data_IF_612588676373
#
_entry.id   IF_612588676373
#
_cell.length_a   1.000
_cell.length_b   1.000
_cell.length_c   1.000
_cell.angle_alpha   90.00
_cell.angle_beta   90.00
_cell.angle_gamma   90.00
#
_symmetry.space_group_name_H-M   'P 1'
#
loop_
_entity.id
_entity.type
_entity.pdbx_description
1 polymer ?
#
# COMPACT_ATOMS: atom_id res chain seq x y z
N UNK A 1 -4.50 15.64 24.12
CA UNK A 1 -5.26 14.94 22.72
C UNK A 1 -4.30 13.93 22.15
N UNK A 2 -4.99 12.93 21.21
CA UNK A 2 -4.42 12.04 20.54
C UNK A 2 -4.22 12.47 19.03
N UNK A 3 -3.43 12.91 18.90
CA UNK A 3 -3.26 13.44 17.05
C UNK A 3 -3.17 12.05 16.44
N UNK A 4 -3.97 11.60 15.45
CA UNK A 4 -3.77 10.60 14.34
C UNK A 4 -3.86 11.22 13.26
N UNK A 5 -3.81 10.35 12.27
CA UNK A 5 -3.78 10.30 10.64
C UNK A 5 -5.06 9.21 10.38
N UNK A 6 -5.97 9.56 9.59
CA UNK A 6 -6.84 9.11 8.61
C UNK A 6 -6.10 8.52 7.72
N UNK A 7 -5.99 6.99 7.93
CA UNK A 7 -5.39 6.52 6.45
C UNK A 7 -6.51 5.78 5.93
N UNK A 8 -6.33 6.08 4.27
CA UNK A 8 -7.34 5.05 3.49
C UNK A 8 -6.34 4.70 2.24
N UNK A 9 -6.51 3.53 1.94
CA UNK A 9 -6.26 2.78 1.19
C UNK A 9 -7.33 2.22 0.37
N UNK A 10 -7.02 3.07 -1.14
CA UNK A 10 -8.73 2.91 -2.05
C UNK A 10 -7.86 1.66 -3.32
N UNK A 11 -8.55 1.02 -4.15
CA UNK A 11 -8.28 0.50 -4.85
C UNK A 11 -9.40 0.18 -5.94
N UNK A 12 -9.79 -0.03 -7.02
CA UNK A 12 -10.78 -0.10 -7.70
C UNK A 12 -11.87 -0.89 -7.37
N UNK A 13 -11.53 -1.74 -6.80
CA UNK A 13 -12.41 -2.64 -6.27
C UNK A 13 -13.00 -2.27 -4.69
N UNK A 14 -12.35 -1.29 -4.08
CA UNK A 14 -13.19 -0.52 -3.07
C UNK A 14 -12.20 -0.29 -2.13
N UNK A 15 -12.88 0.00 -0.70
CA UNK A 15 -11.41 0.69 0.02
C UNK A 15 -11.15 -0.85 0.98
N UNK A 16 -9.60 -0.48 0.33
CA UNK A 16 -8.68 -1.80 0.89
C UNK A 16 -8.53 -1.28 2.69
N UNK A 17 -8.39 -0.58 3.33
CA UNK A 17 -7.72 0.00 4.34
C UNK A 17 -8.85 1.54 4.98
N UNK A 18 -9.50 1.40 5.88
CA UNK A 18 -9.79 2.74 6.56
C UNK A 18 -9.89 3.33 8.07
N UNK A 19 -8.68 3.53 8.19
CA UNK A 19 -8.25 3.58 9.84
C UNK A 19 -7.78 4.81 10.45
N UNK A 20 -7.80 4.96 11.99
CA UNK A 20 -7.12 5.99 12.37
C UNK A 20 -5.72 5.39 12.98
N UNK A 21 -4.95 6.06 12.31
CA UNK A 21 -3.30 5.41 12.90
C UNK A 21 -2.01 6.76 13.59
N UNK A 22 -1.33 6.38 14.18
CA UNK A 22 -0.98 7.14 14.77
C UNK A 22 0.74 7.59 13.96
N UNK A 23 0.85 7.03 13.03
CA UNK A 23 1.64 7.22 11.74
C UNK A 23 2.01 6.44 10.76
N UNK A 24 2.44 6.15 9.60
CA UNK A 24 2.45 5.30 8.68
C UNK A 24 3.82 5.55 7.80
N UNK A 25 4.43 4.72 7.23
CA UNK A 25 5.52 4.31 6.55
C UNK A 25 5.07 4.20 5.06
N UNK A 26 5.13 4.71 4.29
CA UNK A 26 4.95 4.12 3.07
C UNK A 26 6.13 4.39 1.79
N UNK A 27 6.05 3.02 1.03
CA UNK A 27 7.11 2.94 -0.74
C UNK A 27 6.54 4.10 -1.15
N UNK A 28 7.67 5.77 -1.05
CA UNK A 28 7.46 6.46 -2.30
C UNK A 28 8.75 6.22 -3.81
N UNK A 29 8.11 6.46 -4.68
CA UNK A 29 9.11 6.45 -5.64
C UNK A 29 10.66 7.45 -5.25
N UNK A 30 10.80 8.12 -4.95
CA UNK A 30 12.03 8.27 -4.04
C UNK A 30 12.67 7.84 -2.86
N UNK A 31 11.73 7.08 -2.75
CA UNK A 31 12.07 6.68 -0.94
C UNK A 31 11.18 6.20 -0.37
N UNK A 32 11.53 5.53 1.06
CA UNK A 32 10.67 5.56 1.94
C UNK A 32 10.33 6.78 2.72
N UNK A 33 9.10 6.77 2.91
CA UNK A 33 8.54 8.43 3.85
C UNK A 33 7.62 7.63 4.89
N UNK A 34 8.18 8.72 5.75
CA UNK A 34 7.22 8.40 7.49
C UNK A 34 6.40 9.17 7.43
N UNK A 35 5.19 9.79 7.84
CA UNK A 35 4.07 10.28 7.68
C UNK A 35 3.35 10.36 9.37
N UNK A 36 3.43 11.54 9.92
CA UNK A 36 3.33 11.66 11.19
C UNK A 36 1.51 12.56 11.30
N UNK A 37 0.79 12.57 12.20
CA UNK A 37 -0.07 13.64 11.96
C UNK A 37 0.43 15.59 11.96
N UNK A 38 -0.13 15.89 10.72
CA UNK A 38 -0.47 17.38 11.31
C UNK A 38 1.07 17.73 9.60
N UNK A 39 0.89 16.50 9.08
CA UNK A 39 2.38 16.13 8.25
C UNK A 39 1.42 18.20 6.62
N UNK A 40 2.54 18.45 6.26
CA UNK A 40 2.05 19.56 5.12
C UNK A 40 1.68 19.00 4.13
N UNK A 41 0.97 19.50 3.59
CA UNK A 41 0.19 19.05 2.16
C UNK A 41 1.35 18.61 1.01
N UNK A 42 1.19 17.03 0.47
CA UNK A 42 2.06 16.58 -0.46
C UNK A 42 1.49 15.86 -1.43
N UNK A 43 1.76 15.61 -3.04
CA UNK A 43 1.21 14.81 -3.87
C UNK A 43 2.51 13.87 -4.09
N UNK A 44 2.60 12.78 -4.13
CA UNK A 44 3.90 11.76 -4.64
C UNK A 44 3.60 10.61 -5.29
N UNK A 45 4.44 10.00 -6.00
CA UNK A 45 4.17 8.72 -6.55
C UNK A 45 4.35 8.03 -5.67
N UNK A 46 3.58 6.65 -5.62
CA UNK A 46 3.60 5.77 -4.14
C UNK A 46 4.48 4.48 -5.57
N UNK A 47 4.92 3.71 -4.72
CA UNK A 47 6.57 2.90 -5.35
C UNK A 47 5.78 1.34 -5.18
N UNK A 48 5.91 -0.12 -5.73
CA UNK A 48 5.26 -0.84 -5.31
C UNK A 48 6.37 -1.19 -4.12
N UNK A 49 5.45 -1.87 -3.07
CA UNK A 49 6.37 -2.22 -1.48
C UNK A 49 4.87 -2.24 -0.14
N UNK A 50 6.15 -1.87 1.04
CA UNK A 50 4.89 -2.30 2.11
C UNK A 50 4.57 -1.10 2.93
N UNK A 51 3.16 -0.84 2.78
CA UNK A 51 2.81 -0.01 3.61
C UNK A 51 2.57 -0.31 5.08
N UNK A 52 2.97 0.22 6.47
CA UNK A 52 3.37 -0.32 7.86
C UNK A 52 2.66 1.29 8.10
N UNK A 53 1.47 0.70 9.02
CA UNK A 53 0.89 1.57 9.90
C UNK A 53 0.93 1.31 11.24
N UNK A 54 1.25 2.10 12.20
CA UNK A 54 1.06 1.81 13.20
C UNK A 54 -0.21 2.65 14.35
N UNK A 55 -0.83 2.02 15.35
CA UNK A 55 -1.81 2.50 15.89
C UNK A 55 -1.86 1.71 17.70
N UNK A 56 -1.45 2.62 18.31
CA UNK A 56 -0.74 1.67 20.06
C UNK A 56 0.33 0.67 19.52
N UNK A 57 -0.11 -0.52 19.91
CA UNK A 57 0.39 -1.58 20.16
C UNK A 57 0.59 -2.61 19.02
N UNK A 58 -0.67 -1.45 18.00
CA UNK A 58 -0.95 -2.66 16.59
C UNK A 58 -0.09 -2.29 15.40
N UNK A 59 0.07 -3.50 14.46
CA UNK A 59 0.63 -2.58 13.39
C UNK A 59 -0.28 -3.25 12.35
N UNK A 60 -0.89 -2.22 10.81
CA UNK A 60 -1.36 -2.93 9.66
C UNK A 60 0.12 -2.85 8.86
N UNK A 61 0.19 -4.06 7.87
CA UNK A 61 0.90 -4.28 7.17
C UNK A 61 0.40 -4.99 5.56
N UNK A 62 0.68 -4.04 4.88
CA UNK A 62 0.17 -4.07 3.21
C UNK A 62 0.95 -4.26 2.14
N UNK A 63 0.96 -5.15 0.82
CA UNK A 63 1.56 -4.86 -0.20
C UNK A 63 0.58 -4.41 -0.83
N UNK A 64 1.47 -3.01 -1.61
CA UNK A 64 0.95 -2.24 -2.23
C UNK A 64 1.65 -2.52 -3.63
N UNK A 65 1.00 -2.22 -5.03
CA UNK A 65 1.40 -2.00 -6.19
C UNK A 65 1.43 -0.45 -6.22
N UNK A 66 1.91 0.32 -7.22
CA UNK A 66 2.25 1.59 -7.79
C UNK A 66 1.17 2.61 -7.78
N UNK A 67 0.80 3.60 -6.90
CA UNK A 67 0.01 4.37 -7.70
C UNK A 67 0.35 5.49 -6.71
N UNK A 68 -0.75 6.14 -6.44
CA UNK A 68 -0.66 7.95 -5.79
C UNK A 68 -0.67 7.81 -4.25
N UNK A 69 -0.13 9.35 -3.92
CA UNK A 69 -0.08 9.28 -2.17
C UNK A 69 -0.65 10.72 -2.63
N UNK A 70 -1.60 11.05 -1.82
CA UNK A 70 -1.71 12.43 -1.59
C UNK A 70 -1.96 12.47 0.13
N UNK A 71 -1.42 13.83 0.80
CA UNK A 71 -1.60 13.81 2.20
C UNK A 71 -1.55 15.35 2.45
N UNK A 72 -2.97 15.25 3.12
CA UNK A 72 -3.84 16.71 3.46
C UNK A 72 -4.10 16.87 4.94
N UNK A 73 -3.14 17.59 5.89
CA UNK A 73 -3.06 17.65 7.01
C UNK A 73 -2.93 16.35 7.87
N UNK A 74 -4.17 15.84 8.46
CA UNK A 74 -4.20 14.72 9.16
C UNK A 74 -4.80 13.37 8.29
N UNK A 75 -4.45 13.18 7.40
CA UNK A 75 -5.41 12.81 5.77
C UNK A 75 -4.60 12.25 5.06
N UNK A 76 -4.16 10.76 4.99
CA UNK A 76 -3.39 10.22 4.16
C UNK A 76 -3.94 9.50 3.21
N UNK A 77 -4.23 9.33 1.99
CA UNK A 77 -4.65 8.76 0.72
C UNK A 77 -3.73 7.88 0.10
N UNK A 78 -4.08 6.72 0.19
CA UNK A 78 -3.11 5.90 -1.03
C UNK A 78 -3.92 5.53 -2.28
N UNK A 79 -3.73 5.37 -3.30
CA UNK A 79 -4.67 4.93 -4.97
C UNK A 79 -3.83 4.05 -5.23
N UNK A 80 -4.01 2.81 -5.40
CA UNK A 80 -3.12 1.82 -5.94
C UNK A 80 -4.07 1.06 -6.71
N UNK A 81 -3.83 0.48 -7.68
CA UNK A 81 -4.62 -0.98 -8.07
C UNK A 81 -4.55 -2.36 -7.48
N UNK A 82 -3.97 -2.25 -6.20
CA UNK A 82 -3.89 -3.25 -5.94
C UNK A 82 -3.31 -3.02 -4.45
N UNK A 83 -3.83 -3.84 -3.29
CA UNK A 83 -3.68 -3.90 -1.89
C UNK A 83 -3.83 -4.84 -0.96
N UNK A 84 -3.22 -5.86 -0.61
CA UNK A 84 -3.19 -7.15 -0.03
C UNK A 84 -2.49 -7.20 1.86
N UNK A 85 -3.60 -7.74 2.47
CA UNK A 85 -3.06 -7.68 3.94
C UNK A 85 -1.83 -8.04 3.56
N UNK A 86 -0.75 -8.38 4.75
CA UNK A 86 0.17 -9.62 5.16
C UNK A 86 -0.37 -10.52 5.92
N UNK A 87 -1.85 -10.49 6.36
CA UNK A 87 -2.25 -11.71 6.87
C UNK A 87 -3.44 -12.58 5.64
N UNK A 88 -3.45 -11.94 4.69
CA UNK A 88 -4.29 -12.96 3.46
C UNK A 88 -3.59 -13.84 3.40
N UNK A 89 -4.60 -15.11 3.30
CA UNK A 89 -4.09 -16.26 2.64
C UNK A 89 -3.78 -16.15 0.95
N UNK A 90 -2.58 -17.23 0.86
CA UNK A 90 -2.82 -17.65 -0.29
C UNK A 90 -3.59 -17.26 -1.89
N UNK A 91 -4.48 -17.91 -1.54
CA UNK A 91 -5.72 -17.96 -2.56
C UNK A 91 -6.24 -16.53 -2.51
N UNK A 92 -6.34 -15.81 -1.50
CA UNK A 92 -7.31 -14.55 -1.64
C UNK A 92 -6.11 -13.86 -2.11
N UNK A 93 -4.85 -14.06 -1.96
CA UNK A 93 -3.87 -12.88 -2.46
C UNK A 93 -3.17 -12.72 -3.90
N UNK A 94 -3.54 -14.01 -4.27
CA UNK A 94 -3.66 -14.95 -5.94
C UNK A 94 -4.87 -14.34 -6.43
N UNK A 95 -5.89 -14.18 -5.72
CA UNK A 95 -7.04 -13.94 -6.64
C UNK A 95 -7.24 -11.82 -7.03
N UNK A 96 -6.83 -11.63 -6.13
CA UNK A 96 -6.28 -10.10 -5.81
C UNK A 96 -5.32 -9.68 -7.03
N UNK A 97 -4.82 -10.07 -7.05
CA UNK A 97 -3.58 -10.21 -8.15
C UNK A 97 -3.77 -10.38 -8.98
N UNK A 98 -4.61 -11.76 -9.24
CA UNK A 98 -5.33 -11.73 -11.00
C UNK A 98 -6.05 -10.78 -11.66
N UNK A 99 -6.92 -9.92 -10.62
CA UNK A 99 -7.79 -9.21 -10.61
C UNK A 99 -7.08 -7.49 -11.20
N UNK A 100 -6.64 -7.52 -10.26
CA UNK A 100 -5.42 -6.16 -10.67
C UNK A 100 -4.76 -6.51 -11.89
N UNK A 101 -3.94 -7.14 -12.27
CA UNK A 101 -3.09 -7.45 -13.65
C UNK A 101 -4.47 -7.43 -14.73
N UNK A 102 -5.46 -8.24 -14.64
CA UNK A 102 -6.61 -8.22 -15.86
C UNK A 102 -7.08 -6.11 -15.89
N UNK A 103 -7.17 -5.56 -15.17
CA UNK A 103 -7.37 -3.95 -15.01
C UNK A 103 -5.80 -3.56 -15.60
N UNK A 104 -4.59 -3.62 -15.32
CA UNK A 104 -3.63 -3.48 -16.38
C UNK A 104 -3.49 -3.60 -17.80
N UNK A 105 -3.98 -4.56 -18.00
CA UNK A 105 -4.22 -5.15 -19.19
C UNK A 105 -5.08 -4.46 -19.83
N UNK A 106 -6.31 -4.01 -19.58
CA UNK A 106 -7.34 -3.30 -20.21
C UNK A 106 -6.48 -1.75 -20.47
N UNK A 107 -5.67 -1.37 -19.63
CA UNK A 107 -4.90 0.49 -19.71
C UNK A 107 -3.52 0.37 -20.10
N UNK A 108 -3.20 -0.62 -20.58
CA UNK A 108 -1.70 -0.58 -20.74
C UNK A 108 -1.19 -1.85 -21.67
N UNK A 109 -0.27 -1.69 -22.30
CA UNK A 109 0.58 -2.99 -22.92
C UNK A 109 1.06 -4.62 -22.06
N UNK A 110 1.63 -5.01 -22.75
CA UNK A 110 2.01 -6.22 -21.74
C UNK A 110 2.80 -5.95 -21.02
N UNK A 111 3.85 -4.99 -21.76
CA UNK A 111 5.28 -4.96 -20.93
C UNK A 111 5.14 -4.43 -19.72
N UNK A 112 4.18 -3.74 -19.61
CA UNK A 112 3.90 -2.33 -18.33
C UNK A 112 3.16 -4.06 -17.25
N UNK A 113 2.58 -4.56 -17.35
CA UNK A 113 1.83 -5.20 -16.39
C UNK A 113 2.79 -6.52 -15.94
N UNK A 114 4.12 -7.47 -16.82
CA UNK A 114 5.15 -7.89 -16.20
C UNK A 114 5.91 -7.59 -15.61
N UNK A 115 6.21 -6.23 -15.66
CA UNK A 115 6.29 -5.08 -14.78
C UNK A 115 6.08 -5.25 -13.18
N UNK A 116 4.98 -4.63 -13.41
CA UNK A 116 3.67 -4.90 -12.10
C UNK A 116 3.48 -6.01 -11.06
N UNK A 117 3.67 -7.07 -12.00
CA UNK A 117 3.89 -8.60 -11.64
C UNK A 117 4.92 -8.49 -10.65
N UNK A 118 6.31 -8.34 -11.03
CA UNK A 118 7.40 -8.48 -10.98
C UNK A 118 7.97 -7.83 -9.30
N UNK A 119 7.18 -6.19 -9.46
CA UNK A 119 6.81 -5.63 -8.45
C UNK A 119 6.08 -5.70 -7.58
N UNK A 120 4.69 -6.19 -7.63
CA UNK A 120 4.24 -6.93 -6.30
C UNK A 120 4.82 -8.42 -5.92
N UNK A 121 5.28 -8.74 -6.75
CA UNK A 121 5.93 -10.31 -6.25
C UNK A 121 6.98 -9.84 -5.09
N UNK A 122 7.65 -9.24 -5.56
CA UNK A 122 9.00 -8.71 -4.64
C UNK A 122 8.45 -8.00 -3.50
N UNK A 123 7.09 -7.11 -3.50
CA UNK A 123 6.35 -6.70 -2.22
C UNK A 123 6.21 -7.87 -1.17
N UNK A 124 5.29 -8.87 -1.83
CA UNK A 124 4.65 -10.19 -1.06
C UNK A 124 6.08 -11.07 -0.21
N UNK A 125 7.12 -10.92 -0.87
CA UNK A 125 8.47 -12.07 -0.52
C UNK A 125 9.11 -10.44 0.76
N UNK A 126 8.79 -9.80 0.63
CA UNK A 126 9.94 -9.02 1.93
C UNK A 126 8.69 -8.74 2.90
N UNK A 127 7.35 -9.27 2.94
CA UNK A 127 6.22 -9.20 3.63
C UNK A 127 7.02 -10.78 4.67
N UNK A 128 6.87 -11.67 3.82
CA UNK A 128 7.01 -13.46 4.26
C UNK A 128 8.60 -13.66 4.72
N UNK A 129 9.40 -12.43 4.32
CA UNK A 129 10.83 -12.75 4.58
C UNK A 129 10.74 -12.02 5.96
N UNK A 130 10.17 -11.03 6.61
CA UNK A 130 9.79 -10.21 7.73
C UNK A 130 9.34 -10.99 9.04
N UNK A 131 8.72 -12.01 7.98
CA UNK A 131 7.73 -12.46 9.01
C UNK A 131 9.27 -14.00 9.51
N UNK A 132 9.67 -14.53 8.78
CA UNK A 132 10.41 -15.92 9.26
C UNK A 132 11.42 -15.33 9.78
N UNK A 133 11.60 -13.87 9.99
CA UNK A 133 12.97 -13.21 10.88
C UNK A 133 12.46 -13.20 12.32
N UNK A 134 11.23 -13.05 13.00
CA UNK A 134 10.41 -13.16 14.46
C UNK A 134 10.81 -14.73 14.94
#
# INVERSE_FOLDING_TARGET
>A
MANTLKLEIVTPEGVALSEEVDMVTLPAAEGEMGIYPQHVPLMAQLAPGIVVARKGNQAFTLAVSEGFIEITGNHVSLLTDLAVNADADEAEAKAARERAEARIRERAGAAEVVVAEAAFTRSLTQIRGKRRQR
#
